data_IF_364406785602
#
_entry.id   IF_364406785602
#
_cell.length_a   1.000
_cell.length_b   1.000
_cell.length_c   1.000
_cell.angle_alpha   90.00
_cell.angle_beta   90.00
_cell.angle_gamma   90.00
#
_symmetry.space_group_name_H-M   'P 1'
#
loop_
_entity.id
_entity.type
_entity.pdbx_description
1 polymer ?
#
# COMPACT_ATOMS: atom_id res chain seq x y z
N UNK A 1 -12.89 -3.77 -8.42
CA UNK A 1 -12.74 -2.86 -9.03
C UNK A 1 -11.51 -2.60 -8.89
N UNK A 2 -10.94 -1.84 -9.99
CA UNK A 2 -9.63 -1.63 -9.94
C UNK A 2 -8.92 -0.28 -9.12
N UNK A 3 -8.05 -0.56 -8.55
CA UNK A 3 -7.62 0.26 -7.55
C UNK A 3 -6.74 1.34 -7.65
N UNK A 4 -6.18 1.25 -9.36
CA UNK A 4 -5.74 2.13 -10.61
C UNK A 4 -6.32 3.04 -10.80
N UNK A 5 -6.97 4.23 -10.20
CA UNK A 5 -7.54 5.34 -11.16
C UNK A 5 -6.03 6.14 -10.36
N UNK A 6 -6.35 7.13 -11.75
CA UNK A 6 -4.91 8.17 -11.78
C UNK A 6 -4.62 9.31 -11.17
N UNK A 7 -5.10 9.28 -9.55
CA UNK A 7 -4.94 9.85 -8.85
C UNK A 7 -3.98 9.57 -7.63
N UNK A 8 -3.24 8.44 -7.52
CA UNK A 8 -2.73 7.98 -6.46
C UNK A 8 -1.22 8.84 -6.66
N UNK A 9 -0.88 10.07 -6.75
CA UNK A 9 -0.02 11.20 -6.59
C UNK A 9 1.38 10.49 -6.62
N UNK A 10 2.86 10.30 -6.74
CA UNK A 10 3.33 10.08 -6.69
C UNK A 10 4.27 9.88 -5.35
N UNK A 11 3.95 11.13 -4.61
CA UNK A 11 3.86 12.02 -3.10
C UNK A 11 3.00 10.30 -2.42
N UNK A 12 1.54 9.57 -2.69
CA UNK A 12 0.87 9.31 -1.73
C UNK A 12 1.95 7.75 -1.90
N UNK A 13 2.24 7.06 -2.68
CA UNK A 13 3.14 5.70 -2.95
C UNK A 13 4.40 5.88 -2.15
N UNK A 14 5.24 7.31 -2.59
CA UNK A 14 6.41 7.81 -1.45
C UNK A 14 5.89 7.53 0.52
N UNK A 15 4.70 7.63 0.11
CA UNK A 15 4.56 7.94 1.67
C UNK A 15 3.62 6.37 2.17
N UNK A 16 3.37 6.09 1.39
CA UNK A 16 3.16 4.18 1.58
C UNK A 16 4.09 3.41 1.77
N UNK A 17 5.09 3.95 1.08
CA UNK A 17 6.70 2.95 1.67
C UNK A 17 7.33 3.34 2.51
N UNK A 18 6.75 4.69 3.50
CA UNK A 18 7.54 4.99 4.54
C UNK A 18 6.82 4.41 5.72
N UNK A 19 5.34 4.03 5.44
CA UNK A 19 4.49 3.11 6.38
C UNK A 19 5.03 1.84 7.57
N UNK A 20 5.30 1.70 8.05
CA UNK A 20 5.93 0.50 8.72
C UNK A 20 5.14 -0.22 9.45
N UNK A 21 3.61 0.47 9.99
CA UNK A 21 2.86 0.18 10.30
C UNK A 21 1.34 -0.22 10.03
N UNK A 22 -0.09 -1.15 9.92
CA UNK A 22 -0.83 -1.41 9.54
C UNK A 22 -1.37 -0.30 9.66
N UNK A 23 -1.36 0.52 11.07
CA UNK A 23 -2.07 1.94 11.59
C UNK A 23 -1.92 3.29 10.69
N UNK A 24 -0.41 3.21 10.44
CA UNK A 24 0.14 4.23 9.15
C UNK A 24 -0.56 4.20 7.64
N UNK A 25 -0.18 2.96 7.43
CA UNK A 25 -0.86 2.75 6.02
C UNK A 25 -2.25 3.38 6.27
N UNK A 26 -3.12 2.80 7.13
CA UNK A 26 -4.66 3.43 7.21
C UNK A 26 -4.88 4.57 7.36
N UNK A 27 -4.32 5.20 7.78
CA UNK A 27 -4.31 6.71 8.05
C UNK A 27 -3.77 7.60 6.87
N UNK A 28 -2.75 7.45 6.52
CA UNK A 28 -2.56 7.22 5.09
C UNK A 28 -3.96 7.49 4.14
N UNK A 29 -4.49 6.11 3.60
CA UNK A 29 -5.48 6.44 2.51
C UNK A 29 -6.32 7.05 3.50
N UNK A 30 -6.90 7.17 4.44
CA UNK A 30 -8.09 8.36 5.00
C UNK A 30 -7.75 9.33 4.50
N UNK A 31 -6.09 9.52 4.96
CA UNK A 31 -6.15 11.00 4.09
C UNK A 31 -5.84 11.42 2.60
N UNK A 32 -5.96 10.52 2.03
CA UNK A 32 -6.38 10.04 0.92
C UNK A 32 -7.43 9.78 0.01
N UNK A 33 -8.43 9.95 1.17
CA UNK A 33 -10.04 10.19 1.03
C UNK A 33 -10.61 8.44 0.91
N UNK A 34 -9.65 7.30 1.04
CA UNK A 34 -10.06 5.67 1.01
C UNK A 34 -9.68 5.37 2.62
N UNK A 35 -11.04 4.72 2.62
CA UNK A 35 -11.26 3.96 4.15
C UNK A 35 -10.86 2.74 4.07
N UNK A 36 -9.61 2.13 4.30
CA UNK A 36 -8.77 0.34 4.28
C UNK A 36 -9.23 0.08 6.19
N UNK A 37 -9.64 -1.37 5.86
CA UNK A 37 -9.18 -2.35 6.65
C UNK A 37 -8.04 -2.81 7.87
N UNK A 38 -7.91 -2.76 8.75
CA UNK A 38 -6.38 -3.09 9.19
C UNK A 38 -5.86 -4.77 8.39
N UNK A 39 -7.10 -5.30 7.75
CA UNK A 39 -6.53 -6.89 7.71
C UNK A 39 -5.96 -6.38 5.69
N UNK A 40 -6.59 -5.72 5.19
CA UNK A 40 -6.21 -4.65 4.00
C UNK A 40 -4.91 -4.09 3.91
N UNK A 41 -4.43 -3.42 5.02
CA UNK A 41 -3.66 -2.64 5.03
C UNK A 41 -2.34 -3.81 5.69
N UNK A 42 -2.56 -4.90 6.48
CA UNK A 42 -1.84 -6.00 6.84
C UNK A 42 -1.23 -6.64 5.22
N UNK A 43 -2.07 -6.96 4.38
CA UNK A 43 -2.22 -7.65 3.52
C UNK A 43 -1.30 -6.56 2.14
N UNK A 44 -1.29 -5.33 1.95
CA UNK A 44 -0.74 -4.53 1.29
C UNK A 44 0.72 -4.38 1.91
N UNK A 45 1.01 -4.39 3.17
CA UNK A 45 2.20 -4.47 3.71
C UNK A 45 3.26 -5.88 3.30
N UNK A 46 2.27 -6.82 3.75
CA UNK A 46 3.20 -8.59 3.67
C UNK A 46 2.97 -8.19 1.81
N UNK A 47 2.20 -8.28 0.89
CA UNK A 47 2.94 -7.97 -0.96
C UNK A 47 3.45 -6.65 -0.71
N UNK A 48 3.59 -5.68 -0.35
CA UNK A 48 4.96 -5.06 -0.12
C UNK A 48 6.66 -5.35 0.04
N UNK A 49 6.04 -6.27 1.31
CA UNK A 49 7.58 -7.22 1.99
C UNK A 49 8.28 -8.50 1.30
N UNK A 50 6.74 -8.86 0.38
CA UNK A 50 7.46 -9.88 -0.71
C UNK A 50 7.73 -9.73 -1.51
N UNK A 51 7.25 -8.04 -2.26
CA UNK A 51 7.63 -7.52 -3.96
C UNK A 51 8.85 -6.78 -3.41
N UNK A 52 9.70 -6.36 -2.39
CA UNK A 52 10.63 -5.86 -1.84
C UNK A 52 12.04 -7.24 -2.02
N UNK A 53 11.62 -8.25 -2.03
CA UNK A 53 12.60 -9.77 -2.09
C UNK A 53 12.45 -10.60 -3.02
N UNK A 54 11.33 -9.97 -4.41
CA UNK A 54 10.27 -10.66 -4.84
C UNK A 54 10.77 -10.91 -6.59
N UNK A 55 11.82 -9.99 -6.67
CA UNK A 55 12.16 -10.67 -8.35
C UNK A 55 13.12 -11.44 -8.99
N UNK A 56 11.47 -12.60 -8.56
CA UNK A 56 12.31 -14.10 -8.91
C UNK A 56 11.43 -15.08 -8.99
N UNK A 57 9.76 -14.93 -9.75
CA UNK A 57 9.35 -16.53 -9.81
C UNK A 57 8.77 -15.88 -11.22
N UNK A 58 9.88 -15.48 -12.19
CA UNK A 58 9.58 -16.16 -13.63
C UNK A 58 9.32 -17.51 -14.07
N UNK A 59 8.25 -18.14 -14.48
CA UNK A 59 7.76 -19.05 -14.82
C UNK A 59 9.16 -20.36 -15.60
#
# INVERSE_FOLDING_TARGET
MPIYKKDLTKEMVVKAMQCKTPEELMEMAKAGGFTITREEAESYMAELAASASGQQRKM
#
